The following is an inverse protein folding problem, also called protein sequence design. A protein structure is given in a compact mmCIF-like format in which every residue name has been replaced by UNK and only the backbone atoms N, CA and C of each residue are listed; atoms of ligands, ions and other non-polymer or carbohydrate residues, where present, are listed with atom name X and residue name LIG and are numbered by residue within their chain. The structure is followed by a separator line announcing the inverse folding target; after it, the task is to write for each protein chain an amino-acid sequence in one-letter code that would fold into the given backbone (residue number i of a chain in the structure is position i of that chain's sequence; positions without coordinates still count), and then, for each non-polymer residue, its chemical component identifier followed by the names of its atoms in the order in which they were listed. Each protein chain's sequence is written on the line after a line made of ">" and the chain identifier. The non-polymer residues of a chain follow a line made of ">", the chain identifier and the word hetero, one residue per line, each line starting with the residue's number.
data_IF_094124284290
#
_entry.id   IF_094124284290
#
_cell.length_a   1.000
_cell.length_b   1.000
_cell.length_c   1.000
_cell.angle_alpha   90.00
_cell.angle_beta   90.00
_cell.angle_gamma   90.00
#
_symmetry.space_group_name_H-M   'P 1'
#
loop_
_entity.id
_entity.type
_entity.pdbx_description
1 polymer ?
#
# COMPACT_ATOMS: atom_id res chain seq x y z
N UNK A 1 -20.73 5.81 8.74
CA UNK A 1 -20.09 4.91 7.68
C UNK A 1 -19.88 5.59 6.47
N UNK A 2 -18.68 6.10 6.51
CA UNK A 2 -18.27 6.68 4.85
C UNK A 2 -17.21 6.18 4.53
N UNK A 3 -17.95 5.61 2.76
CA UNK A 3 -16.97 5.19 1.97
C UNK A 3 -15.45 5.95 1.88
N UNK A 4 -14.71 5.65 1.74
CA UNK A 4 -13.15 6.65 1.90
C UNK A 4 -12.87 6.76 0.34
N UNK A 5 -13.31 7.86 -0.35
CA UNK A 5 -13.34 7.56 -1.71
C UNK A 5 -11.81 7.35 -1.87
N UNK A 6 -10.56 7.44 -0.97
CA UNK A 6 -9.34 7.13 -0.91
C UNK A 6 -9.04 5.74 -1.38
N UNK A 7 -9.55 4.73 -0.44
CA UNK A 7 -9.89 3.39 -0.68
C UNK A 7 -9.35 2.79 -1.98
N UNK A 8 -10.13 2.88 -3.18
CA UNK A 8 -9.92 2.22 -4.49
C UNK A 8 -8.45 2.52 -4.80
N UNK A 9 -7.92 3.87 -4.48
CA UNK A 9 -6.62 4.34 -5.23
C UNK A 9 -5.26 3.48 -4.21
N UNK A 10 -5.77 3.66 -2.77
CA UNK A 10 -4.98 3.00 -1.94
C UNK A 10 -4.51 1.64 -2.46
N UNK A 11 -5.35 0.77 -2.28
CA UNK A 11 -5.51 -0.23 -2.45
C UNK A 11 -5.09 -0.86 -4.23
N UNK A 12 -5.22 -0.08 -4.80
CA UNK A 12 -4.82 0.06 -6.51
C UNK A 12 -2.84 0.10 -6.37
N UNK A 13 -2.51 1.13 -5.55
CA UNK A 13 -0.98 1.31 -5.35
C UNK A 13 -0.66 0.48 -4.56
N UNK A 14 -1.56 0.03 -3.50
CA UNK A 14 -0.41 -1.24 -2.76
C UNK A 14 -0.43 -2.24 -3.39
N UNK A 15 -1.97 -2.53 -4.21
CA UNK A 15 -1.05 -3.76 -5.05
C UNK A 15 -0.18 -3.69 -6.23
N UNK A 16 -0.27 -2.70 -6.58
CA UNK A 16 1.10 -2.35 -7.63
C UNK A 16 2.74 -2.51 -6.65
N UNK A 17 2.89 -1.95 -5.44
CA UNK A 17 3.85 -2.16 -4.89
C UNK A 17 3.98 -3.59 -4.47
N UNK A 18 3.48 -4.67 -4.40
CA UNK A 18 3.39 -5.98 -3.90
C UNK A 18 4.19 -6.44 -5.14
N UNK A 19 2.92 -6.57 -6.11
CA UNK A 19 3.37 -6.86 -7.82
C UNK A 19 4.92 -6.62 -8.25
N UNK A 20 5.47 -5.67 -7.93
CA UNK A 20 6.76 -5.01 -8.19
C UNK A 20 8.22 -5.58 -7.39
N UNK A 21 7.57 -6.50 -5.88
CA UNK A 21 8.46 -6.64 -5.19
C UNK A 21 8.12 -8.04 -5.37
N UNK A 22 7.24 -8.71 -5.52
CA UNK A 22 6.94 -10.04 -6.23
C UNK A 22 6.23 -10.84 -4.43
N UNK A 23 6.25 -9.66 -3.44
CA UNK A 23 5.11 -10.14 -2.67
C UNK A 23 3.89 -10.82 -2.67
N UNK A 24 3.78 -11.67 -1.97
CA UNK A 24 2.13 -12.17 -1.91
C UNK A 24 1.13 -12.17 -0.89
N UNK A 25 0.27 -11.76 -0.66
CA UNK A 25 -0.78 -11.74 0.23
C UNK A 25 -0.45 -12.02 1.65
N UNK A 26 0.20 -13.49 1.79
CA UNK A 26 0.30 -13.93 2.95
C UNK A 26 1.59 -13.18 3.62
N UNK A 27 2.89 -13.05 2.98
CA UNK A 27 3.78 -12.60 3.49
C UNK A 27 3.76 -10.97 3.95
N UNK A 28 2.37 -9.82 3.37
CA UNK A 28 2.02 -9.02 3.61
C UNK A 28 1.69 -9.10 5.03
N UNK A 29 0.34 -10.26 5.28
CA UNK A 29 -0.45 -10.28 6.39
C UNK A 29 0.29 -10.73 7.64
N UNK A 30 1.33 -11.27 7.27
CA UNK A 30 2.48 -11.96 8.13
C UNK A 30 3.04 -10.25 8.57
N UNK A 31 3.38 -9.62 7.90
CA UNK A 31 4.15 -8.76 8.65
C UNK A 31 3.30 -7.43 9.25
N UNK A 32 1.73 -7.59 8.65
CA UNK A 32 0.54 -6.46 8.83
C UNK A 32 0.41 -7.00 10.59
N UNK A 33 0.05 -8.75 10.86
CA UNK A 33 -0.32 -8.86 11.80
C UNK A 33 0.89 -9.00 12.84
N UNK A 34 1.92 -9.15 12.60
CA UNK A 34 3.17 -9.00 12.94
C UNK A 34 3.09 -6.96 14.05
N UNK A 35 2.43 -6.15 13.50
CA UNK A 35 2.60 -4.78 13.68
C UNK A 35 1.03 -4.87 14.51
N UNK A 36 -0.12 -5.46 15.02
CA UNK A 36 -1.08 -5.73 15.77
C UNK A 36 -2.38 -5.16 14.43
N UNK A 37 -1.99 -5.41 13.64
CA UNK A 37 -3.37 -5.60 12.33
C UNK A 37 -4.05 -6.77 12.93
N UNK A 38 -5.85 -5.95 12.75
CA UNK A 38 -6.72 -6.59 13.04
C UNK A 38 -7.38 -7.37 12.56
N UNK A 39 -7.01 -7.46 10.65
CA UNK A 39 -7.47 -8.17 9.75
C UNK A 39 -6.90 -9.45 10.13
N UNK A 40 -7.79 -10.68 9.66
CA UNK A 40 -7.26 -12.21 9.29
C UNK A 40 -6.79 -12.16 7.96
N UNK A 41 -5.82 -13.28 7.35
CA UNK A 41 -5.04 -13.45 6.32
C UNK A 41 -6.30 -13.20 4.92
N UNK A 42 -7.56 -13.66 5.00
CA UNK A 42 -8.09 -13.90 4.24
C UNK A 42 -9.04 -12.79 4.02
N UNK A 43 -8.92 -11.72 5.29
CA UNK A 43 -10.17 -10.70 4.89
C UNK A 43 -8.95 -9.58 4.30
N UNK A 44 -7.56 -9.52 4.37
CA UNK A 44 -6.67 -8.92 3.88
C UNK A 44 -6.52 -9.08 2.08
N UNK A 45 -6.77 -10.65 1.85
CA UNK A 45 -6.82 -10.94 0.80
C UNK A 45 -8.18 -10.30 0.17
N UNK A 46 -9.23 -10.58 0.58
CA UNK A 46 -10.66 -10.29 0.59
C UNK A 46 -10.71 -8.76 0.08
N UNK A 47 -9.80 -7.35 0.96
CA UNK A 47 -9.83 -6.26 0.80
C UNK A 47 -8.49 -5.96 -0.57
N UNK A 48 -7.07 -6.92 -0.58
CA UNK A 48 -6.60 -6.77 -1.64
C UNK A 48 -7.29 -6.89 -3.38
N UNK A 49 -8.06 -7.47 -2.90
CA UNK A 49 -9.09 -8.15 -4.54
C UNK A 49 -10.51 -6.85 -4.35
N UNK A 50 -10.63 -6.33 -3.63
CA UNK A 50 -11.73 -5.26 -3.34
C UNK A 50 -13.23 -5.90 -3.20
N UNK A 51 -12.98 -7.10 -2.99
CA UNK A 51 -14.13 -7.65 -2.61
C UNK A 51 -14.56 -7.46 -0.85
N UNK A 52 -13.82 -6.68 -0.11
CA UNK A 52 -13.83 -6.10 1.51
C UNK A 52 -13.33 -4.66 1.47
N UNK A 53 -14.09 -3.67 1.99
CA UNK A 53 -13.26 -2.88 2.53
C UNK A 53 -12.86 -2.76 4.00
N UNK A 54 -11.88 -2.12 4.50
CA UNK A 54 -11.06 -2.10 5.72
C UNK A 54 -10.79 -0.53 5.99
N UNK A 55 -10.95 -0.79 7.78
CA UNK A 55 -11.12 0.74 8.17
C UNK A 55 -9.64 1.59 7.73
N UNK A 56 -9.39 2.96 8.02
CA UNK A 56 -8.20 3.51 7.24
C UNK A 56 -7.18 3.23 7.57
N UNK A 57 -7.30 3.16 9.22
CA UNK A 57 -6.21 3.10 10.11
C UNK A 57 -5.66 1.21 9.72
N UNK A 58 -6.33 0.22 9.29
CA UNK A 58 -5.84 -0.81 8.58
C UNK A 58 -5.32 -1.01 7.88
N UNK A 59 -5.90 -0.23 6.23
CA UNK A 59 -5.12 0.35 5.20
C UNK A 59 -3.52 1.03 5.07
N UNK A 60 -3.52 1.90 6.42
CA UNK A 60 -2.32 2.19 6.26
C UNK A 60 -1.38 1.50 6.73
N UNK A 61 -1.74 0.59 7.73
CA UNK A 61 -1.19 -0.58 8.43
C UNK A 61 -0.52 -1.23 7.49
N UNK A 62 -1.35 -1.92 6.65
CA UNK A 62 -1.10 -2.91 5.38
C UNK A 62 -0.07 -2.25 4.25
N UNK A 63 -0.20 -0.62 4.20
CA UNK A 63 0.65 -0.30 3.50
C UNK A 63 2.11 0.24 4.01
N UNK A 64 1.98 0.79 5.56
CA UNK A 64 3.30 0.23 5.76
C UNK A 64 4.02 -0.67 6.13
N UNK A 65 3.40 -2.23 6.48
CA UNK A 65 4.00 -3.74 6.08
C UNK A 65 4.05 -4.05 5.29
N UNK A 66 3.95 -3.53 3.91
CA UNK A 66 4.42 -3.75 2.72
C UNK A 66 5.79 -2.88 2.33
N UNK A 67 5.34 -1.41 2.52
CA UNK A 67 7.08 -0.84 2.55
C UNK A 67 8.23 -0.69 3.44
N UNK A 68 8.09 -1.85 4.14
CA UNK A 68 9.28 -2.51 4.89
C UNK A 68 9.01 -3.66 4.28
N UNK A 69 8.87 -4.72 4.03
CA UNK A 69 9.09 -6.10 3.65
C UNK A 69 9.59 -5.23 2.23
N UNK A 70 8.96 -4.13 1.49
CA UNK A 70 10.17 -3.81 0.20
C UNK A 70 11.51 -3.17 0.70
N UNK A 71 11.59 -2.31 1.20
CA UNK A 71 12.91 -2.02 1.90
C UNK A 71 13.88 -3.10 2.71
N UNK A 72 13.56 -4.40 2.95
CA UNK A 72 14.43 -5.37 3.29
C UNK A 72 14.43 -6.48 2.08
N UNK A 73 13.81 -6.28 0.74
CA UNK A 73 14.10 -6.73 -0.19
C UNK A 73 15.53 -6.65 -1.00
N UNK A 74 16.42 -7.69 -1.17
CA UNK A 74 17.93 -7.34 -1.40
C UNK A 74 18.09 -7.19 -2.97
N UNK A 75 17.20 -7.31 -3.86
CA UNK A 75 17.02 -7.20 -5.23
C UNK A 75 16.88 -5.23 -5.25
N UNK A 76 16.15 -4.95 -4.74
CA UNK A 76 16.03 -3.25 -4.66
C UNK A 76 17.37 -2.40 -4.52
N UNK A 77 18.58 -3.30 -3.50
CA UNK A 77 19.45 -2.60 -3.40
C UNK A 77 20.59 -2.73 -4.46
N UNK A 78 20.41 -3.73 -5.30
CA UNK A 78 21.14 -4.21 -6.59
C UNK A 78 20.54 -3.44 -7.73
N UNK A 79 19.50 -2.85 -7.74
CA UNK A 79 18.77 -2.24 -9.47
C UNK A 79 19.07 -0.82 -9.32
N UNK A 80 19.64 -0.46 -8.41
CA UNK A 80 19.70 1.15 -8.25
C UNK A 80 18.48 1.98 -8.67
N UNK A 81 17.49 1.60 -8.31
CA UNK A 81 15.93 2.35 -8.83
C UNK A 81 15.35 2.23 -7.74
N UNK A 82 14.25 3.26 -7.47
CA UNK A 82 13.78 3.49 -6.11
C UNK A 82 13.26 2.42 -5.81
N UNK A 83 12.32 1.93 -4.51
CA UNK A 83 11.37 1.07 -4.68
C UNK A 83 9.80 1.56 -4.58
N UNK A 84 9.49 0.96 -5.11
CA UNK A 84 7.61 1.29 -5.61
C UNK A 84 6.97 0.96 -3.80
N UNK A 85 6.86 2.50 -3.36
CA UNK A 85 6.30 2.04 -2.02
C UNK A 85 4.46 2.66 -2.41
N UNK A 86 4.21 1.57 -1.49
CA UNK A 86 2.40 2.02 -1.11
C UNK A 86 2.08 3.27 -0.26
N UNK A 87 1.59 4.10 -1.02
CA UNK A 87 1.50 5.49 -0.40
C UNK A 87 0.31 5.22 0.70
N UNK A 88 0.92 5.58 2.22
CA UNK A 88 -0.69 6.02 3.24
C UNK A 88 -1.82 6.44 2.67
N UNK A 89 -3.34 6.65 3.48
CA UNK A 89 -3.80 7.38 2.78
C UNK A 89 -4.22 8.91 2.77
N UNK A 90 -3.50 9.65 3.71
CA UNK A 90 -3.22 11.02 4.31
C UNK A 90 -2.04 11.65 2.27
N UNK A 91 -1.20 10.54 2.24
CA UNK A 91 -0.34 11.16 0.59
C UNK A 91 -0.69 11.00 -0.63
N UNK A 92 -2.20 10.37 -0.93
CA UNK A 92 -3.09 10.39 -1.78
C UNK A 92 -3.27 12.21 -2.44
N UNK A 93 -3.51 12.67 -1.18
CA UNK A 93 -4.23 14.36 -1.61
C UNK A 93 -3.01 14.95 -2.43
N UNK A 94 -1.63 14.74 -2.18
CA UNK A 94 -0.37 15.54 -2.67
C UNK A 94 -0.15 15.30 -4.57
N UNK A 95 -0.89 14.37 -5.08
CA UNK A 95 -0.05 13.83 -6.46
C UNK A 95 -1.32 14.20 -7.52
N UNK A 96 -2.10 15.31 -6.70
CA UNK A 96 -3.09 16.07 -8.26
C UNK A 96 -2.08 17.64 -8.50
N UNK A 97 -1.27 18.22 -7.89
CA UNK A 97 -0.97 19.73 -7.59
C UNK A 97 0.59 19.89 -8.54
N UNK A 98 0.81 18.95 -8.97
CA UNK A 98 2.28 19.35 -9.22
C UNK A 98 2.22 19.88 -10.80
N UNK A 99 1.47 19.79 -11.27
CA UNK A 99 0.90 20.64 -13.01
C UNK A 99 0.27 21.86 -13.61
N UNK A 100 0.68 22.99 -13.15
CA UNK A 100 0.53 24.26 -13.59
C UNK A 100 1.10 25.53 -13.11
N UNK A 101 2.55 25.54 -13.42
CA UNK A 101 3.16 26.35 -13.19
C UNK A 101 4.28 26.55 -14.57
N UNK A 102 4.25 26.83 -15.46
CA UNK A 102 5.31 27.34 -16.66
C UNK A 102 4.42 28.19 -17.74
N UNK A 103 4.34 28.83 -17.43
CA UNK A 103 4.28 30.61 -18.37
C UNK A 103 4.18 31.75 -17.07
N UNK A 104 5.44 32.28 -17.37
CA UNK A 104 5.72 33.42 -18.05
C UNK A 104 7.02 33.87 -18.53
#
# INVERSE_FOLDING_TARGET
>A
MGFDPREPEQRRRLNKALAAADLTAGELWLRYFGMSGSAGEYEVQAYLEGLLSLPSNERDLLALAANELIRETPELIIRDAPPLLAPLGDQLNGSAEGGRSRGE
#
